data_IF_691302676232
#
_entry.id   IF_691302676232
#
_cell.length_a   1.000
_cell.length_b   1.000
_cell.length_c   1.000
_cell.angle_alpha   90.00
_cell.angle_beta   90.00
_cell.angle_gamma   90.00
#
_symmetry.space_group_name_H-M   'P 1'
#
loop_
_entity.id
_entity.type
_entity.pdbx_description
1 polymer ?
#
# COMPACT_ATOMS: atom_id res chain seq x y z
N UNK A 1 -11.70 23.13 1.73
CA UNK A 1 -12.17 22.38 0.92
C UNK A 1 -12.36 20.59 1.34
N UNK A 2 -12.34 19.46 1.65
CA UNK A 2 -11.87 18.21 1.04
C UNK A 2 -11.69 17.79 -0.32
N UNK A 3 -10.33 17.29 0.07
CA UNK A 3 -10.02 16.46 -1.06
C UNK A 3 -11.20 15.30 -1.81
N UNK A 4 -11.12 14.61 -2.94
CA UNK A 4 -11.93 13.76 -3.25
C UNK A 4 -10.84 12.24 -2.65
N UNK A 5 -11.67 11.16 -3.06
CA UNK A 5 -10.88 10.21 -2.51
C UNK A 5 -10.11 9.81 -3.48
N UNK A 6 -9.71 10.02 -4.82
CA UNK A 6 -9.33 9.84 -5.91
C UNK A 6 -7.89 10.99 -5.73
N UNK A 7 -8.16 12.05 -5.57
CA UNK A 7 -7.22 13.05 -5.13
C UNK A 7 -5.97 12.69 -4.18
N UNK A 8 -6.80 12.29 -2.95
CA UNK A 8 -5.86 11.94 -1.44
C UNK A 8 -5.43 10.45 -1.87
N UNK A 9 -5.77 9.24 -2.94
CA UNK A 9 -4.93 8.14 -3.40
C UNK A 9 -4.00 8.76 -3.86
N UNK A 10 -3.94 9.80 -5.03
CA UNK A 10 -3.01 10.12 -6.26
C UNK A 10 -1.60 10.80 -4.84
N UNK A 11 -1.97 11.50 -4.43
CA UNK A 11 -1.38 11.91 -3.43
C UNK A 11 -0.27 11.10 -2.17
N UNK A 12 -1.01 9.97 -1.78
CA UNK A 12 -0.09 8.98 -1.40
C UNK A 12 0.38 7.86 -1.99
N UNK A 13 -0.09 7.92 -3.47
CA UNK A 13 0.84 7.08 -4.39
C UNK A 13 2.14 7.95 -5.11
N UNK A 14 2.14 9.22 -4.72
CA UNK A 14 3.00 10.25 -5.23
C UNK A 14 4.23 9.74 -4.01
N UNK A 15 3.95 10.57 -2.64
CA UNK A 15 4.64 10.17 -1.89
C UNK A 15 5.19 9.11 -1.37
N UNK A 16 4.98 7.80 -1.21
CA UNK A 16 4.96 6.24 -0.88
C UNK A 16 6.03 6.14 -2.36
N UNK A 17 6.13 6.53 -3.59
CA UNK A 17 6.86 6.18 -4.60
C UNK A 17 8.32 6.93 -4.37
N UNK A 18 7.81 8.56 -4.12
CA UNK A 18 9.11 9.02 -3.82
C UNK A 18 10.14 8.68 -2.66
N UNK A 19 9.29 8.06 -1.46
CA UNK A 19 9.92 7.50 -0.51
C UNK A 19 10.59 6.50 -0.90
N UNK A 20 10.27 5.00 -1.33
CA UNK A 20 10.78 4.09 -2.23
C UNK A 20 11.77 4.34 -2.92
N UNK A 21 11.99 5.42 -3.76
CA UNK A 21 13.29 5.89 -4.41
C UNK A 21 14.23 6.26 -3.66
N UNK A 22 14.10 6.95 -2.58
CA UNK A 22 14.78 7.32 -2.02
C UNK A 22 15.82 6.00 -1.36
N UNK A 23 15.21 5.31 -0.99
CA UNK A 23 15.42 4.04 -0.61
C UNK A 23 16.52 2.73 -1.51
N UNK A 24 16.66 3.40 -2.49
CA UNK A 24 17.19 3.17 -3.38
C UNK A 24 16.90 1.95 -4.72
N UNK A 25 14.95 1.82 -4.12
CA UNK A 25 14.70 1.20 -5.47
C UNK A 25 14.19 1.59 -6.77
N UNK A 26 14.15 0.76 -7.83
CA UNK A 26 13.33 1.61 -9.05
C UNK A 26 11.99 1.20 -8.80
N UNK A 27 11.27 2.79 -9.38
CA UNK A 27 9.92 2.75 -8.64
C UNK A 27 9.19 2.72 -10.01
N UNK A 28 8.03 2.82 -10.12
CA UNK A 28 7.26 2.87 -11.37
C UNK A 28 5.58 3.16 -10.98
N UNK A 29 4.96 4.32 -11.12
CA UNK A 29 3.34 4.09 -10.64
C UNK A 29 3.00 3.60 -12.10
N UNK A 30 1.96 3.17 -11.59
CA UNK A 30 1.10 2.28 -12.83
C UNK A 30 -0.09 3.59 -13.10
N UNK A 31 -0.52 3.78 -14.41
CA UNK A 31 -1.81 4.86 -14.25
C UNK A 31 -2.47 4.10 -14.48
N UNK A 32 -4.11 4.77 -14.53
CA UNK A 32 -5.30 4.32 -14.70
C UNK A 32 -5.65 3.93 -16.15
N UNK A 33 -6.54 3.12 -15.72
CA UNK A 33 -7.14 3.01 -17.17
C UNK A 33 -8.78 2.83 -17.20
N UNK A 34 -9.52 2.45 -18.11
CA UNK A 34 -11.12 2.50 -18.13
C UNK A 34 -11.11 0.96 -17.76
N UNK A 35 -10.40 -0.09 -17.38
CA UNK A 35 -10.85 -0.87 -16.92
C UNK A 35 -10.06 -1.04 -15.21
N UNK A 36 -9.38 0.35 -14.33
CA UNK A 36 -8.76 0.14 -13.56
C UNK A 36 -7.54 -0.66 -13.74
N UNK A 37 -6.54 -0.10 -12.82
CA UNK A 37 -5.69 -0.97 -12.35
C UNK A 37 -5.15 -2.06 -11.46
N UNK A 38 -4.21 -2.79 -11.95
CA UNK A 38 -4.30 -4.28 -11.01
C UNK A 38 -3.39 -3.71 -9.57
N UNK A 39 -2.48 -2.68 -9.61
CA UNK A 39 -2.17 -2.32 -8.50
C UNK A 39 -1.25 -0.91 -9.06
N UNK A 40 -1.20 0.41 -8.07
CA UNK A 40 -0.70 1.28 -7.89
C UNK A 40 0.74 1.49 -8.45
N UNK A 41 1.92 0.40 -7.59
CA UNK A 41 3.35 0.97 -7.62
C UNK A 41 3.50 -0.49 -7.70
N UNK A 42 4.89 -0.45 -8.58
CA UNK A 42 5.62 -1.67 -9.07
C UNK A 42 7.12 -1.10 -8.41
N UNK A 43 7.70 -1.28 -7.60
CA UNK A 43 9.30 -1.48 -7.33
C UNK A 43 10.40 -2.39 -7.49
N UNK A 44 11.41 -2.31 -7.52
CA UNK A 44 12.54 -3.65 -7.98
C UNK A 44 13.67 -3.09 -7.21
N UNK A 45 14.18 -4.26 -6.60
CA UNK A 45 15.27 -4.22 -6.17
C UNK A 45 15.67 -5.30 -5.99
N UNK A 46 17.30 -5.47 -6.01
CA UNK A 46 18.13 -6.56 -6.11
C UNK A 46 17.43 -8.07 -6.74
N UNK A 47 16.57 -7.74 -7.95
CA UNK A 47 16.27 -9.04 -8.90
C UNK A 47 14.99 -9.50 -8.28
N UNK A 48 14.08 -8.52 -7.53
CA UNK A 48 13.00 -8.79 -6.79
C UNK A 48 11.84 -7.59 -6.91
N UNK A 49 10.91 -8.48 -7.35
CA UNK A 49 9.46 -7.63 -8.18
C UNK A 49 9.52 -7.13 -6.98
N UNK A 50 8.33 -5.99 -6.50
CA UNK A 50 7.64 -5.55 -5.50
C UNK A 50 6.14 -4.84 -5.73
N UNK A 51 4.99 -5.12 -5.79
CA UNK A 51 3.99 -4.54 -5.75
C UNK A 51 2.47 -4.12 -4.97
N UNK A 52 2.63 -3.27 -5.00
CA UNK A 52 1.73 -2.02 -3.86
C UNK A 52 0.37 -1.58 -3.88
N UNK A 53 -0.63 -1.64 -3.41
CA UNK A 53 -1.76 -1.23 -3.55
C UNK A 53 -1.96 0.07 -2.45
N UNK A 54 -2.15 0.92 -3.13
CA UNK A 54 -2.13 2.32 -1.77
C UNK A 54 -3.63 2.52 -1.32
N UNK A 55 -3.50 2.37 -0.07
CA UNK A 55 -5.17 2.97 0.40
C UNK A 55 -5.04 4.14 2.01
N UNK A 56 -5.73 4.62 1.55
CA UNK A 56 -5.30 6.07 2.61
C UNK A 56 -6.57 5.68 3.66
N UNK A 57 -6.41 5.30 4.99
CA UNK A 57 -7.49 5.49 5.84
C UNK A 57 -8.02 6.56 6.70
N UNK A 58 -8.71 7.10 6.82
CA UNK A 58 -9.35 8.63 7.45
C UNK A 58 -9.47 8.11 8.62
N UNK A 59 -10.15 6.99 9.08
CA UNK A 59 -10.59 6.81 10.25
C UNK A 59 -9.40 5.81 10.90
N UNK A 60 -8.65 5.46 11.03
CA UNK A 60 -7.51 4.49 11.60
C UNK A 60 -7.92 3.28 11.41
N UNK A 61 -9.01 2.64 10.19
CA UNK A 61 -9.34 1.44 10.41
C UNK A 61 -9.28 1.29 8.75
N UNK A 62 -8.57 0.37 8.37
CA UNK A 62 -8.45 -0.31 6.87
C UNK A 62 -9.53 -1.59 6.93
N UNK A 63 -10.47 -1.76 6.11
CA UNK A 63 -11.52 -2.46 5.33
C UNK A 63 -11.23 -3.50 4.63
N UNK A 64 -10.88 -4.67 4.96
CA UNK A 64 -9.90 -5.54 3.67
C UNK A 64 -11.50 -5.71 2.88
N UNK A 65 -12.33 -5.37 2.05
CA UNK A 65 -13.45 -5.21 0.79
C UNK A 65 -12.93 -4.24 0.37
N UNK A 66 -11.91 -3.23 0.76
CA UNK A 66 -11.80 -2.07 -0.31
C UNK A 66 -10.74 -2.53 -0.87
N UNK A 67 -9.71 -3.95 -0.93
CA UNK A 67 -9.56 -4.62 -1.80
C UNK A 67 -10.03 -5.01 -3.16
N UNK A 68 -10.17 -4.32 -4.14
CA UNK A 68 -11.21 -4.73 -5.22
C UNK A 68 -10.65 -6.26 -5.81
N UNK A 69 -11.59 -6.48 -6.62
CA UNK A 69 -11.84 -7.71 -7.06
C UNK A 69 -10.47 -8.09 -8.43
N UNK A 70 -10.89 -6.66 -9.11
CA UNK A 70 -9.57 -7.11 -10.01
C UNK A 70 -8.53 -6.69 -9.45
N UNK A 71 -8.19 -6.26 -8.34
CA UNK A 71 -6.36 -6.11 -7.24
C UNK A 71 -5.97 -7.41 -6.77
N UNK A 72 -7.42 -8.17 -6.59
CA UNK A 72 -7.21 -9.57 -6.09
C UNK A 72 -6.83 -10.59 -6.64
N UNK A 73 -7.29 -10.55 -8.58
CA UNK A 73 -7.30 -11.65 -9.51
C UNK A 73 -5.53 -11.08 -9.95
N UNK A 74 -5.27 -9.67 -9.73
CA UNK A 74 -3.51 -9.59 -10.09
C UNK A 74 -2.97 -9.74 -9.06
N UNK A 75 -2.71 -9.61 -8.04
CA UNK A 75 -2.27 -9.89 -6.79
C UNK A 75 -1.57 -11.39 -6.75
N UNK A 76 -3.42 -12.32 -7.09
CA UNK A 76 -3.32 -14.01 -7.14
C UNK A 76 -2.66 -14.57 -8.00
N UNK A 77 -2.68 -13.38 -9.05
CA UNK A 77 -1.78 -14.06 -10.55
C UNK A 77 0.20 -13.72 -10.51
N UNK A 78 -0.19 -12.17 -9.63
CA UNK A 78 1.43 -11.72 -9.06
C UNK A 78 1.95 -12.98 -8.65
N UNK A 79 1.68 -13.66 -7.19
CA UNK A 79 1.97 -14.67 -6.61
C UNK A 79 2.28 -16.02 -7.19
N UNK A 80 1.56 -16.71 -8.07
CA UNK A 80 1.42 -17.66 -8.21
C UNK A 80 2.43 -17.68 -9.67
N UNK A 81 2.99 -16.41 -10.03
CA UNK A 81 3.85 -16.34 -11.04
C UNK A 81 5.38 -16.57 -10.45
N UNK A 82 5.22 -17.11 -9.14
CA UNK A 82 6.29 -17.19 -7.99
C UNK A 82 6.96 -15.73 -7.47
N UNK A 83 6.42 -14.81 -7.61
CA UNK A 83 6.94 -13.48 -7.19
C UNK A 83 6.63 -13.25 -5.56
N UNK A 84 6.94 -13.05 -4.55
CA UNK A 84 6.87 -13.05 -3.16
C UNK A 84 6.62 -11.69 -2.37
N UNK A 85 7.12 -10.48 -3.15
CA UNK A 85 6.56 -8.82 -2.83
C UNK A 85 5.34 -8.11 -3.25
N UNK A 86 4.04 -8.67 -2.42
CA UNK A 86 2.86 -7.96 -2.76
C UNK A 86 2.10 -7.18 -1.29
N UNK A 87 1.84 -6.14 -0.98
CA UNK A 87 1.64 -5.38 -0.01
C UNK A 87 0.72 -4.59 -0.42
N UNK A 88 -0.38 -4.39 0.31
CA UNK A 88 -1.52 -3.11 0.64
C UNK A 88 -0.53 -2.24 1.65
N UNK A 89 -0.29 -1.33 0.85
CA UNK A 89 0.37 -0.19 1.52
C UNK A 89 -0.58 1.19 2.22
N UNK A 90 -0.81 0.64 3.68
CA UNK A 90 -1.76 1.55 3.98
C UNK A 90 -1.76 2.98 5.06
N UNK A 91 -2.05 4.10 5.09
CA UNK A 91 -1.57 4.92 5.87
C UNK A 91 -2.71 5.69 6.61
N UNK A 92 -2.60 5.12 7.72
CA UNK A 92 -3.39 5.33 8.74
C UNK A 92 -3.63 7.37 9.41
N UNK A 93 -4.82 7.71 9.33
CA UNK A 93 -4.59 9.03 10.09
C UNK A 93 -3.65 9.41 11.24
N UNK A 94 -4.26 8.44 11.83
CA UNK A 94 -3.19 9.01 13.18
C UNK A 94 -1.52 8.88 12.99
N UNK A 95 -0.97 8.13 11.86
CA UNK A 95 0.29 8.34 11.53
C UNK A 95 0.64 8.52 10.21
N UNK A 96 0.31 9.66 9.42
CA UNK A 96 0.49 10.15 8.21
C UNK A 96 1.62 10.12 7.42
N UNK A 97 2.81 10.35 8.27
CA UNK A 97 4.00 10.26 7.99
C UNK A 97 4.54 8.68 7.99
N UNK A 98 3.40 7.98 7.53
CA UNK A 98 4.19 6.34 7.94
C UNK A 98 3.15 5.63 6.95
N UNK A 99 3.75 4.75 6.02
CA UNK A 99 2.86 3.50 5.19
C UNK A 99 3.14 2.58 5.87
N UNK A 100 2.17 1.85 6.27
CA UNK A 100 2.40 0.59 6.62
C UNK A 100 2.51 -1.06 5.63
N UNK A 101 3.11 -1.51 5.37
CA UNK A 101 3.67 -2.55 4.33
C UNK A 101 2.45 -3.66 4.69
N UNK A 102 1.53 -4.15 4.68
CA UNK A 102 0.33 -5.23 4.95
C UNK A 102 0.77 -6.04 3.99
N UNK A 103 0.88 -7.39 3.93
CA UNK A 103 1.55 -8.73 3.28
C UNK A 103 -0.35 -8.96 2.61
N UNK A 104 -0.15 -9.33 1.38
CA UNK A 104 -2.08 -9.95 0.78
C UNK A 104 -1.70 -10.69 1.74
N UNK A 105 -0.97 -12.27 1.48
CA UNK A 105 -1.30 -13.41 2.18
C UNK A 105 -1.62 -13.21 3.53
N UNK A 106 -1.03 -12.06 4.15
CA UNK A 106 -1.56 -12.04 5.67
C UNK A 106 -2.90 -11.43 5.64
N UNK A 107 -3.48 -10.86 4.97
CA UNK A 107 -4.56 -10.46 4.80
C UNK A 107 -5.81 -11.19 4.44
N UNK A 108 -5.41 -12.26 3.74
CA UNK A 108 -6.34 -13.48 3.27
C UNK A 108 -5.89 -14.26 4.30
N UNK A 109 -5.21 -14.60 4.91
CA UNK A 109 -4.98 -15.80 6.43
C UNK A 109 -6.35 -14.79 7.19
N UNK A 110 -5.89 -13.26 7.74
CA UNK A 110 -6.84 -12.80 8.78
C UNK A 110 -8.44 -12.66 7.95
N UNK A 111 -8.74 -13.08 6.91
CA UNK A 111 -10.25 -13.07 5.98
C UNK A 111 -10.47 -14.68 6.70
N UNK A 112 -9.33 -15.30 5.95
CA UNK A 112 -9.86 -16.99 6.21
C UNK A 112 -10.46 -17.03 7.78
N UNK A 113 -10.06 -16.33 8.47
CA UNK A 113 -10.33 -16.76 10.19
C UNK A 113 -11.64 -15.35 10.42
N UNK A 114 -12.22 -14.74 9.33
CA UNK A 114 -13.28 -13.96 9.96
C UNK A 114 -13.25 -12.82 10.22
N UNK A 115 -11.76 -12.60 10.26
CA UNK A 115 -11.26 -11.09 10.31
C UNK A 115 -11.40 -10.36 9.36
N UNK A 116 -12.22 -8.72 9.28
CA UNK A 116 -12.69 -8.20 7.81
C UNK A 116 -11.92 -6.55 8.23
N UNK A 117 -11.55 -6.32 9.25
CA UNK A 117 -10.67 -5.38 9.14
C UNK A 117 -9.73 -5.23 10.50
N UNK A 118 -8.43 -3.96 10.10
CA UNK A 118 -7.30 -4.02 10.66
C UNK A 118 -7.26 -2.12 11.43
N UNK A 119 -6.74 -2.43 12.82
CA UNK A 119 -7.07 -1.00 13.18
C UNK A 119 -5.40 -0.53 13.27
N UNK A 120 -5.17 0.96 12.99
CA UNK A 120 -3.98 1.47 13.23
C UNK A 120 -3.10 0.87 14.73
N UNK A 121 -4.00 0.40 15.64
CA UNK A 121 -3.75 0.19 17.07
C UNK A 121 -3.69 -0.87 17.05
N UNK A 122 -3.95 -1.73 16.51
CA UNK A 122 -3.63 -3.54 15.90
C UNK A 122 -1.87 -3.50 15.53
N UNK A 123 -1.87 -2.67 14.24
CA UNK A 123 -0.98 -2.48 13.33
C UNK A 123 0.49 -2.16 14.44
N UNK A 124 0.22 -1.40 14.83
CA UNK A 124 1.39 -0.49 15.87
C UNK A 124 1.62 -1.34 16.89
N UNK A 125 0.52 -1.68 17.75
CA UNK A 125 0.95 -2.27 18.89
C UNK A 125 1.61 -3.75 19.06
N UNK A 126 0.86 -4.56 17.51
CA UNK A 126 1.20 -5.51 17.63
C UNK A 126 2.94 -5.87 16.54
N UNK A 127 2.88 -4.83 16.10
CA UNK A 127 4.64 -4.90 15.54
C UNK A 127 4.54 -5.73 14.34
N UNK A 128 3.02 -5.52 13.58
CA UNK A 128 2.23 -6.48 12.71
C UNK A 128 3.55 -6.37 11.29
N UNK A 129 3.96 -5.46 10.94
CA UNK A 129 4.86 -5.23 9.62
C UNK A 129 5.56 -4.12 9.98
N UNK A 130 6.40 -4.16 8.62
CA UNK A 130 6.95 -2.82 8.66
C UNK A 130 6.03 -1.63 7.41
N UNK A 131 6.96 -0.68 8.18
CA UNK A 131 6.81 0.76 7.51
C UNK A 131 7.77 1.83 6.91
N UNK A 132 7.28 2.34 6.01
CA UNK A 132 8.14 3.52 5.14
C UNK A 132 7.83 4.74 5.48
N UNK A 133 8.94 5.78 6.15
CA UNK A 133 8.48 6.54 6.43
C UNK A 133 8.26 7.50 5.23
N UNK A 134 7.27 8.49 4.97
CA UNK A 134 6.86 9.19 4.17
C UNK A 134 6.38 10.62 4.37
N UNK A 135 6.97 11.81 3.23
CA UNK A 135 6.29 12.95 3.74
C UNK A 135 7.49 14.07 4.24
N UNK A 136 8.38 12.94 4.65
CA UNK A 136 9.54 14.34 5.07
C UNK A 136 10.35 14.65 3.70
N UNK A 137 10.35 14.11 2.77
CA UNK A 137 11.44 14.60 2.13
C UNK A 137 11.04 15.32 0.87
N UNK A 138 9.66 15.82 1.38
CA UNK A 138 9.11 17.17 0.20
C UNK A 138 9.83 18.24 1.14
N UNK A 139 10.05 18.31 2.18
CA UNK A 139 10.26 19.98 3.28
C UNK A 139 11.40 19.92 3.31
N UNK A 140 12.21 18.98 3.38
CA UNK A 140 13.28 18.89 3.48
C UNK A 140 14.67 19.03 2.25
N UNK A 141 13.86 19.11 1.28
CA UNK A 141 14.32 18.82 -0.11
C UNK A 141 14.92 20.31 -0.85
N UNK A 142 14.95 21.58 0.18
CA UNK A 142 15.06 22.50 -0.12
C UNK A 142 16.99 23.04 -0.07
#
# INVERSE_FOLDING_TARGET
MLKSNKANGNELERIFAEALSVKGRWVHRVQDNANGQPFDIISIRNNIAFVYDCKDCKNDIFVFNRIEDNQRLAFNSFLYCGNIGCYIAVRFKSASDKVYLLRYELIKEWEAQGKKQISYKEVENGHICDYVECGQYTKSSR
#
